data_IF_587051550944
#
_entry.id   IF_587051550944
#
_cell.length_a   1.000
_cell.length_b   1.000
_cell.length_c   1.000
_cell.angle_alpha   90.00
_cell.angle_beta   90.00
_cell.angle_gamma   90.00
#
_symmetry.space_group_name_H-M   'P 1'
#
loop_
_entity.id
_entity.type
_entity.pdbx_description
1 polymer ?
#
# COMPACT_ATOMS: atom_id res chain seq x y z
N UNK A 1 25.99 18.29 -27.38
CA UNK A 1 25.81 17.63 -28.77
C UNK A 1 24.59 16.77 -29.15
N UNK A 2 24.43 16.38 -27.86
CA UNK A 2 23.04 15.39 -27.47
C UNK A 2 21.74 15.69 -27.98
N UNK A 3 21.52 17.10 -27.36
CA UNK A 3 20.42 17.77 -27.71
C UNK A 3 19.90 18.01 -28.95
N UNK A 4 21.39 18.65 -29.92
CA UNK A 4 20.67 18.37 -31.17
C UNK A 4 20.36 17.41 -31.83
N UNK A 5 20.97 15.61 -31.46
CA UNK A 5 20.53 15.02 -32.33
C UNK A 5 19.40 14.18 -31.60
N UNK A 6 18.80 14.78 -30.48
CA UNK A 6 17.24 14.33 -29.64
C UNK A 6 16.09 15.06 -30.81
N UNK A 7 16.30 16.62 -31.09
CA UNK A 7 15.70 17.29 -31.56
C UNK A 7 15.56 16.92 -32.95
N UNK A 8 16.85 16.44 -34.13
CA UNK A 8 16.65 15.87 -35.10
C UNK A 8 15.77 14.78 -35.18
N UNK A 9 15.84 13.85 -34.46
CA UNK A 9 15.01 12.57 -34.40
C UNK A 9 13.64 12.90 -34.12
N UNK A 10 13.34 13.29 -33.25
CA UNK A 10 12.00 13.88 -33.06
C UNK A 10 11.70 14.27 -34.00
N UNK A 11 11.80 15.53 -34.57
CA UNK A 11 11.71 16.33 -36.27
C UNK A 11 11.25 15.19 -37.13
N UNK A 12 12.38 14.21 -37.31
CA UNK A 12 12.76 13.14 -38.25
C UNK A 12 10.80 12.31 -38.30
N UNK A 13 11.01 11.59 -37.04
CA UNK A 13 9.26 10.63 -36.68
C UNK A 13 8.41 11.40 -36.93
N UNK A 14 8.51 12.67 -36.57
CA UNK A 14 6.79 13.82 -37.21
C UNK A 14 6.76 13.72 -38.20
N UNK A 15 8.13 14.18 -39.13
CA UNK A 15 7.61 14.21 -40.77
C UNK A 15 7.36 12.38 -40.99
N UNK A 16 7.98 11.80 -40.96
CA UNK A 16 7.22 10.50 -41.91
C UNK A 16 6.07 9.56 -41.52
N UNK A 17 5.49 10.62 -40.41
CA UNK A 17 4.26 9.67 -39.73
C UNK A 17 4.46 8.35 -38.97
N UNK A 18 5.55 7.93 -38.68
CA UNK A 18 5.97 6.74 -38.24
C UNK A 18 5.77 7.26 -36.82
N UNK A 19 4.70 6.19 -36.30
CA UNK A 19 4.01 6.50 -34.96
C UNK A 19 4.94 5.86 -34.42
N UNK A 20 5.94 6.41 -33.63
CA UNK A 20 6.90 5.58 -32.58
C UNK A 20 6.89 5.62 -31.58
N UNK A 21 5.47 6.02 -30.65
CA UNK A 21 4.64 5.48 -30.06
C UNK A 21 5.18 4.29 -29.49
N UNK A 22 4.76 3.15 -30.10
CA UNK A 22 5.47 1.68 -29.44
C UNK A 22 6.43 1.79 -28.63
N UNK A 23 7.51 1.77 -29.67
CA UNK A 23 8.90 1.87 -29.30
C UNK A 23 8.96 2.71 -27.75
N UNK A 24 8.71 3.79 -28.09
CA UNK A 24 8.87 4.63 -26.48
C UNK A 24 7.96 4.12 -25.52
N UNK A 25 6.44 3.91 -25.37
CA UNK A 25 5.43 3.28 -24.60
C UNK A 25 6.18 1.88 -24.24
N UNK A 26 6.58 0.85 -25.05
CA UNK A 26 7.47 -0.07 -24.77
C UNK A 26 8.61 -0.07 -23.75
N UNK A 27 9.70 0.85 -23.91
CA UNK A 27 10.30 1.33 -22.91
C UNK A 27 10.02 1.96 -22.13
N UNK A 28 9.04 2.81 -21.86
CA UNK A 28 8.29 3.29 -20.38
C UNK A 28 7.63 1.84 -19.87
N UNK A 29 7.51 0.98 -20.28
CA UNK A 29 6.93 -0.05 -19.60
C UNK A 29 7.52 -1.17 -19.26
N UNK A 30 8.34 -1.54 -20.10
CA UNK A 30 9.39 -2.08 -19.96
C UNK A 30 10.48 -1.81 -19.34
N UNK A 31 10.83 -0.94 -19.07
CA UNK A 31 11.19 -0.14 -17.71
C UNK A 31 10.69 -0.81 -16.85
N UNK A 32 10.59 -2.02 -15.83
CA UNK A 32 9.76 -2.73 -14.74
C UNK A 32 10.87 -1.84 -14.20
N UNK A 33 10.54 -0.29 -13.08
CA UNK A 33 11.08 -0.42 -12.08
C UNK A 33 10.25 -1.41 -10.87
N UNK A 34 11.05 -2.51 -10.47
CA UNK A 34 10.26 -3.11 -9.39
C UNK A 34 10.22 -2.16 -8.23
N UNK A 35 8.63 -1.89 -8.39
CA UNK A 35 8.01 -0.93 -7.22
C UNK A 35 7.64 -1.41 -6.38
N UNK A 36 8.62 -0.90 -5.13
CA UNK A 36 8.69 -0.86 -4.02
C UNK A 36 7.14 0.03 -3.62
N UNK A 37 6.00 -0.83 -2.57
CA UNK A 37 5.44 -0.46 -2.41
C UNK A 37 5.28 -0.66 -0.63
N UNK A 38 4.92 0.56 0.12
CA UNK A 38 4.79 0.18 1.50
C UNK A 38 3.39 0.92 1.75
N UNK A 39 2.67 -0.48 2.88
CA UNK A 39 1.25 0.07 2.76
C UNK A 39 1.20 -0.52 4.54
N UNK A 40 0.47 0.22 5.42
CA UNK A 40 -0.10 0.01 6.87
C UNK A 40 -1.32 -1.73 6.34
N UNK A 41 -0.87 -2.02 7.28
CA UNK A 41 -2.21 -3.37 7.72
C UNK A 41 -2.33 -3.24 9.32
N UNK A 42 -3.53 -3.38 9.66
CA UNK A 42 -4.46 -3.41 11.06
C UNK A 42 -4.54 -4.91 11.08
N UNK A 43 -3.52 -5.51 12.16
CA UNK A 43 -3.82 -6.56 12.38
C UNK A 43 -3.79 -6.72 14.18
N UNK A 44 -5.16 -7.59 13.96
CA UNK A 44 -5.61 -8.09 15.49
C UNK A 44 -4.93 -9.16 15.90
N UNK A 45 -4.39 -8.99 17.22
CA UNK A 45 -3.48 -10.34 17.88
C UNK A 45 -4.77 -10.87 19.25
N UNK A 46 -5.26 -12.11 19.03
CA UNK A 46 -6.10 -12.67 19.73
C UNK A 46 -4.96 -12.84 21.08
N UNK A 47 -5.86 -13.47 21.68
CA UNK A 47 -5.53 -13.75 23.54
C UNK A 47 -4.88 -15.26 23.00
N UNK A 48 -5.10 -16.03 21.94
CA UNK A 48 -4.27 -17.11 22.03
C UNK A 48 -2.92 -16.77 20.82
N UNK A 49 -2.32 -15.78 20.60
CA UNK A 49 -1.63 -14.98 19.92
C UNK A 49 -1.48 -15.25 18.17
N UNK A 50 -2.90 -15.76 18.23
CA UNK A 50 -3.33 -15.98 16.53
C UNK A 50 -3.23 -15.04 16.00
N UNK A 51 -2.49 -14.23 14.56
CA UNK A 51 -2.77 -13.16 14.08
C UNK A 51 -3.48 -13.52 12.80
N UNK A 52 -4.66 -11.94 12.94
CA UNK A 52 -5.90 -12.35 12.36
C UNK A 52 -5.57 -10.53 11.47
N UNK A 53 -5.45 -10.75 10.02
CA UNK A 53 -5.81 -9.04 9.49
C UNK A 53 -7.20 -8.80 9.48
N UNK A 54 -7.20 -7.63 10.13
CA UNK A 54 -8.57 -6.93 9.92
C UNK A 54 -8.71 -6.22 9.27
N UNK A 55 -9.90 -7.00 8.18
CA UNK A 55 -10.62 -6.74 6.76
C UNK A 55 -12.07 -6.16 7.19
N UNK A 56 -12.00 -4.90 6.79
CA UNK A 56 -12.79 -4.21 6.57
C UNK A 56 -13.93 -4.78 5.20
N UNK A 57 -14.98 -5.28 5.77
CA UNK A 57 -16.41 -5.92 4.60
C UNK A 57 -16.65 -5.03 3.34
N UNK A 58 -16.73 -5.75 2.56
CA UNK A 58 -17.29 -5.21 1.67
C UNK A 58 -18.23 -3.82 1.38
N UNK A 59 -18.98 -3.72 2.80
CA UNK A 59 -19.84 -2.75 3.49
C UNK A 59 -19.10 -1.16 4.02
N UNK A 60 -18.08 -1.56 3.84
CA UNK A 60 -17.19 -0.38 4.58
C UNK A 60 -15.94 -0.03 3.11
N UNK A 61 -15.79 0.16 2.03
CA UNK A 61 -14.85 0.39 1.26
C UNK A 61 -14.00 1.07 1.47
N UNK A 62 -14.19 2.54 1.89
CA UNK A 62 -13.45 3.48 2.56
C UNK A 62 -12.26 3.48 3.23
N UNK A 63 -12.58 2.26 4.41
CA UNK A 63 -11.42 1.73 5.52
C UNK A 63 -10.58 1.00 4.52
N UNK A 64 -10.83 0.39 3.79
CA UNK A 64 -10.53 -0.84 2.60
C UNK A 64 -9.32 0.03 1.82
N UNK A 65 -9.49 1.36 1.66
CA UNK A 65 -8.84 1.67 0.76
C UNK A 65 -7.77 3.14 1.30
N UNK A 66 -8.42 3.63 2.47
CA UNK A 66 -7.58 4.71 3.36
C UNK A 66 -6.34 4.42 3.70
N UNK A 67 -5.46 4.63 3.68
CA UNK A 67 -4.31 4.15 4.06
C UNK A 67 -4.13 5.55 5.18
N UNK A 68 -4.33 6.66 4.59
CA UNK A 68 -4.28 8.14 5.43
C UNK A 68 -5.01 8.06 7.40
N UNK A 69 -5.98 7.12 6.99
CA UNK A 69 -6.43 6.38 8.20
C UNK A 69 -5.56 5.93 9.60
N UNK A 70 -4.82 4.96 8.87
CA UNK A 70 -3.60 4.37 9.79
C UNK A 70 -2.32 5.20 9.71
N UNK A 71 -2.08 5.95 9.08
CA UNK A 71 -1.17 6.63 9.39
C UNK A 71 -1.77 7.86 10.88
N UNK A 72 -2.94 8.69 10.83
CA UNK A 72 -3.17 9.40 11.77
C UNK A 72 -3.48 8.71 13.00
N UNK A 73 -3.69 7.30 12.85
CA UNK A 73 -3.50 6.48 13.92
C UNK A 73 -2.30 6.99 15.36
N UNK A 74 -1.25 6.76 14.23
CA UNK A 74 0.40 6.77 15.00
C UNK A 74 0.42 8.28 15.76
N UNK A 75 -0.39 9.36 15.38
CA UNK A 75 0.14 10.71 15.71
C UNK A 75 -1.39 10.94 16.98
N UNK A 76 -1.98 10.56 17.37
CA UNK A 76 -3.25 10.48 17.99
C UNK A 76 -2.61 10.05 19.51
N UNK A 77 -3.56 10.88 20.69
CA UNK A 77 -3.36 9.99 21.80
C UNK A 77 -4.08 8.83 22.41
N UNK A 78 -3.40 7.98 23.18
CA UNK A 78 -3.69 6.79 23.36
C UNK A 78 -5.30 6.54 23.96
N UNK A 79 -6.20 7.61 24.40
CA UNK A 79 -7.54 7.71 24.28
C UNK A 79 -8.26 7.17 23.09
N UNK A 80 -7.89 8.15 22.06
CA UNK A 80 -8.17 8.57 20.66
C UNK A 80 -7.93 6.99 19.87
N UNK A 81 -6.64 6.82 19.84
CA UNK A 81 -6.15 5.44 19.25
C UNK A 81 -7.31 4.14 20.08
N UNK A 82 -7.02 4.09 21.45
CA UNK A 82 -8.35 3.26 21.58
C UNK A 82 -9.62 3.21 21.36
N UNK A 83 -10.51 4.64 20.75
CA UNK A 83 -11.67 5.48 20.30
C UNK A 83 -11.56 4.36 18.58
N UNK A 84 -10.15 4.77 17.85
CA UNK A 84 -9.95 4.31 16.50
C UNK A 84 -10.21 2.55 16.13
N UNK A 85 -9.44 2.13 17.27
CA UNK A 85 -8.69 0.87 16.79
C UNK A 85 -10.50 0.35 17.20
N UNK A 86 -11.21 0.61 18.14
CA UNK A 86 -12.78 -0.32 19.04
C UNK A 86 -13.51 0.14 18.07
N UNK A 87 -13.71 1.56 16.45
CA UNK A 87 -14.33 1.40 15.86
C UNK A 87 -14.02 0.43 14.34
N UNK A 88 -12.82 0.47 14.44
CA UNK A 88 -12.32 -0.29 13.50
C UNK A 88 -12.96 -1.82 13.52
N UNK A 89 -12.28 -2.44 14.73
CA UNK A 89 -12.63 -3.87 14.90
C UNK A 89 -14.23 -4.06 15.03
N UNK A 90 -15.16 -3.00 15.23
CA UNK A 90 -16.63 -2.89 14.83
C UNK A 90 -17.11 -3.09 13.50
N UNK A 91 -16.76 -2.70 12.82
CA UNK A 91 -16.59 -2.48 11.39
C UNK A 91 -15.73 -3.84 10.82
N UNK A 92 -14.96 -4.33 11.24
CA UNK A 92 -14.55 -5.70 10.99
C UNK A 92 -15.47 -6.87 11.62
N UNK A 93 -16.69 -6.27 12.46
CA UNK A 93 -17.35 -7.35 12.77
C UNK A 93 -16.49 -8.20 13.92
N UNK A 94 -15.25 -7.78 14.58
CA UNK A 94 -14.58 -8.46 15.51
C UNK A 94 -14.72 -8.40 17.19
N UNK A 95 -15.42 -8.74 17.71
CA UNK A 95 -15.48 -8.65 19.19
C UNK A 95 -14.10 -8.42 20.02
N UNK A 96 -14.15 -6.22 20.61
CA UNK A 96 -13.02 -6.47 21.45
C UNK A 96 -12.37 -7.47 22.06
N UNK A 97 -13.47 -7.95 22.92
CA UNK A 97 -12.48 -8.88 24.51
C UNK A 97 -12.24 -10.14 23.68
N UNK A 98 -12.42 -10.27 22.28
CA UNK A 98 -11.67 -11.84 21.68
C UNK A 98 -10.29 -10.95 21.16
N UNK A 99 -10.00 -10.41 21.39
CA UNK A 99 -8.26 -9.19 21.04
C UNK A 99 -7.64 -9.10 21.83
N UNK A 100 -6.10 -9.22 22.51
CA UNK A 100 -6.00 -8.88 23.31
C UNK A 100 -4.80 -7.57 22.73
N UNK A 101 -4.67 -7.68 21.56
CA UNK A 101 -4.00 -6.14 20.69
C UNK A 101 -4.13 -6.24 19.76
N UNK A 102 -4.14 -4.70 18.94
CA UNK A 102 -3.86 -4.40 17.43
C UNK A 102 -2.96 -3.48 17.61
N UNK A 103 -2.16 -4.30 15.71
CA UNK A 103 -1.27 -3.71 15.73
C UNK A 103 -1.50 -3.13 14.24
N UNK A 104 -0.62 -1.70 14.24
CA UNK A 104 -0.64 -1.09 12.89
C UNK A 104 0.74 -1.86 12.16
N UNK A 105 0.65 -2.55 11.33
CA UNK A 105 2.14 -2.74 11.05
C UNK A 105 2.50 -2.22 9.71
N UNK A 106 3.00 -1.91 9.53
CA UNK A 106 4.15 -1.18 8.10
C UNK A 106 4.72 -2.31 7.27
N UNK A 107 4.21 -2.82 6.06
CA UNK A 107 4.47 -3.90 4.89
C UNK A 107 5.46 -3.12 3.75
N UNK A 108 6.62 -3.37 3.72
CA UNK A 108 7.27 -3.41 2.25
C UNK A 108 7.23 -4.51 1.47
N UNK A 109 6.69 -4.54 0.19
CA UNK A 109 6.35 -5.03 -0.69
C UNK A 109 6.85 -4.74 -2.17
N UNK A 110 7.63 -5.98 -2.64
CA UNK A 110 8.34 -5.71 -4.16
C UNK A 110 7.56 -6.44 -5.31
N UNK A 111 7.01 -6.05 -5.80
CA UNK A 111 6.64 -6.50 -7.18
C UNK A 111 8.05 -6.87 -8.21
N UNK A 112 7.35 -8.13 -8.13
CA UNK A 112 8.47 -9.48 -9.33
C UNK A 112 7.91 -9.21 -10.45
N UNK A 113 9.12 -9.05 -11.66
CA UNK A 113 9.02 -9.34 -12.82
C UNK A 113 7.72 -10.40 -13.53
N UNK A 114 7.66 -11.30 -12.60
CA UNK A 114 6.08 -11.85 -13.07
C UNK A 114 5.18 -11.37 -12.22
N UNK A 115 4.83 -10.66 -12.07
CA UNK A 115 3.35 -9.89 -11.15
C UNK A 115 3.72 -10.30 -9.44
N UNK A 116 4.74 -11.36 -9.13
CA UNK A 116 4.13 -11.57 -8.07
C UNK A 116 4.89 -10.61 -6.97
N UNK A 117 3.87 -10.26 -5.28
CA UNK A 117 3.81 -9.75 -4.68
C UNK A 117 5.05 -10.33 -3.39
N UNK A 118 6.31 -10.03 -3.64
CA UNK A 118 7.24 -10.57 -2.13
C UNK A 118 7.01 -9.50 -0.79
N UNK A 119 6.85 -9.67 0.43
CA UNK A 119 7.06 -8.84 1.53
C UNK A 119 8.05 -9.27 1.57
N UNK A 120 9.08 -8.24 1.28
CA UNK A 120 10.41 -7.51 2.16
C UNK A 120 11.03 -7.18 3.57
N UNK A 121 9.61 -6.57 3.63
CA UNK A 121 9.45 -6.19 5.41
C UNK A 121 8.52 -5.85 6.39
N UNK A 122 8.54 -6.10 7.25
CA UNK A 122 7.34 -5.80 8.51
C UNK A 122 7.79 -5.15 9.86
N UNK A 123 7.24 -3.94 10.21
CA UNK A 123 7.49 -3.27 11.22
C UNK A 123 6.04 -3.14 11.59
N UNK A 124 6.28 -3.53 13.23
CA UNK A 124 5.23 -2.59 14.28
C UNK A 124 5.06 -1.37 14.12
N UNK A 125 4.32 -0.55 13.73
CA UNK A 125 4.64 1.13 14.02
C UNK A 125 3.95 1.40 15.21
N UNK A 126 2.42 0.79 15.72
CA UNK A 126 1.86 1.19 16.54
C UNK A 126 1.17 0.15 17.72
N UNK A 127 1.23 -0.01 18.61
CA UNK A 127 0.50 -1.22 19.06
C UNK A 127 -0.96 -0.68 19.89
N UNK A 128 -2.00 -1.59 19.68
CA UNK A 128 -2.62 -0.51 20.78
C UNK A 128 -3.75 -1.54 21.50
N UNK A 129 -3.99 -1.83 22.80
CA UNK A 129 -5.33 -2.41 23.46
C UNK A 129 -6.37 -1.94 23.30
N UNK A 130 -6.86 -2.81 22.94
CA UNK A 130 -8.66 -2.20 22.65
C UNK A 130 -9.42 -1.84 23.70
#
# INVERSE_FOLDING_TARGET
MVTYGVVGLLLATAATGTEAWPLTSFRLFSMVRTSTATELELVAVHADGARSPVRFGAGNPVLATTADLLDDVVDQEPERQRAMVRAWLDAAHLAPDDVDVVRVERVERTLGADLSRTEVSREVVVEVRP
#
